data_IF_473395943407
#
_entry.id   IF_473395943407
#
_cell.length_a   1.000
_cell.length_b   1.000
_cell.length_c   1.000
_cell.angle_alpha   90.00
_cell.angle_beta   90.00
_cell.angle_gamma   90.00
#
_symmetry.space_group_name_H-M   'P 1'
#
loop_
_entity.id
_entity.type
_entity.pdbx_description
1 polymer ?
#
# COMPACT_ATOMS: atom_id res chain seq x y z
N UNK A 1 -3.64 38.62 -36.15
CA UNK A 1 -4.55 38.23 -34.95
C UNK A 1 -4.19 36.93 -34.39
N UNK A 2 -3.92 36.33 -33.89
CA UNK A 2 -3.03 34.77 -33.75
C UNK A 2 -4.07 33.97 -32.12
N UNK A 3 -4.85 33.53 -33.23
CA UNK A 3 -5.39 32.73 -32.30
C UNK A 3 -4.81 31.59 -31.42
N UNK A 4 -4.97 31.84 -30.34
CA UNK A 4 -3.96 30.86 -28.71
C UNK A 4 -5.00 30.33 -28.45
N UNK A 5 -4.88 28.84 -29.05
CA UNK A 5 -6.38 27.50 -28.53
C UNK A 5 -5.82 27.41 -27.11
N UNK A 6 -4.85 27.30 -26.82
CA UNK A 6 -4.77 27.25 -24.79
C UNK A 6 -5.51 27.63 -23.91
N UNK A 7 -6.26 28.94 -24.17
CA UNK A 7 -7.34 29.37 -23.12
C UNK A 7 -8.81 28.74 -23.34
N UNK A 8 -9.34 27.70 -23.75
CA UNK A 8 -10.13 27.06 -24.21
C UNK A 8 -10.45 25.84 -23.60
N UNK A 9 -9.07 25.24 -23.35
CA UNK A 9 -9.16 24.10 -22.35
C UNK A 9 -8.58 24.22 -21.01
N UNK A 10 -8.68 25.57 -20.32
CA UNK A 10 -8.42 25.83 -18.85
C UNK A 10 -9.64 26.39 -18.76
N UNK A 11 -10.40 25.99 -18.75
CA UNK A 11 -11.88 25.70 -18.07
C UNK A 11 -12.20 24.34 -18.29
N UNK A 12 -12.03 23.18 -18.48
CA UNK A 12 -12.32 21.96 -18.60
C UNK A 12 -11.40 21.31 -17.02
N UNK A 13 -10.44 22.01 -17.05
CA UNK A 13 -9.92 21.28 -15.85
C UNK A 13 -9.94 22.37 -14.72
N UNK A 14 -10.60 21.53 -13.67
CA UNK A 14 -11.04 22.81 -12.81
C UNK A 14 -9.95 22.32 -11.93
N UNK A 15 -9.41 24.19 -11.60
CA UNK A 15 -7.88 24.65 -10.84
C UNK A 15 -7.81 23.33 -9.68
N UNK A 16 -6.24 23.19 -9.21
CA UNK A 16 -6.31 22.16 -7.88
C UNK A 16 -7.13 22.48 -6.92
N UNK A 17 -8.31 22.90 -6.44
CA UNK A 17 -9.14 23.33 -5.27
C UNK A 17 -8.78 22.39 -4.34
N UNK A 18 -8.57 22.45 -3.15
CA UNK A 18 -8.09 21.79 -2.06
C UNK A 18 -9.40 20.57 -1.64
N UNK A 19 -8.98 19.77 -1.98
CA UNK A 19 -10.36 18.75 -1.93
C UNK A 19 -11.26 18.39 -2.31
N UNK A 20 -12.31 18.04 -3.51
CA UNK A 20 -13.80 18.12 -3.75
C UNK A 20 -14.26 17.85 -2.60
N UNK A 21 -14.21 17.52 -1.53
CA UNK A 21 -15.15 17.19 -0.83
C UNK A 21 -15.43 18.76 0.30
N UNK A 22 -14.37 19.47 -0.01
CA UNK A 22 -14.19 20.69 0.66
C UNK A 22 -15.20 22.14 -0.08
N UNK A 23 -15.15 21.87 -1.35
CA UNK A 23 -15.95 22.92 -2.34
C UNK A 23 -17.66 22.80 -1.90
N UNK A 24 -18.08 23.77 -1.38
CA UNK A 24 -19.38 23.76 -0.88
C UNK A 24 -19.84 23.12 0.40
N UNK A 25 -18.71 22.31 1.63
CA UNK A 25 -19.51 22.19 2.86
C UNK A 25 -19.40 23.85 3.66
N UNK A 26 -20.54 23.86 4.14
CA UNK A 26 -20.26 25.32 4.96
C UNK A 26 -18.95 24.91 5.99
N UNK A 27 -18.54 26.64 6.36
CA UNK A 27 -17.34 26.69 7.00
C UNK A 27 -17.76 26.29 8.48
N UNK A 28 -18.64 26.23 8.86
CA UNK A 28 -19.46 25.79 10.23
C UNK A 28 -19.09 24.64 10.43
N UNK A 29 -19.75 23.15 9.41
CA UNK A 29 -19.34 22.58 9.24
C UNK A 29 -17.90 21.70 9.55
N UNK A 30 -17.10 22.36 8.31
CA UNK A 30 -15.73 21.93 9.03
C UNK A 30 -15.26 22.44 10.29
N UNK A 31 -15.53 23.33 10.86
CA UNK A 31 -15.06 23.77 12.12
C UNK A 31 -15.52 22.71 13.04
N UNK A 32 -16.62 22.23 13.18
CA UNK A 32 -17.84 21.19 13.47
C UNK A 32 -16.72 19.94 13.54
N UNK A 33 -16.74 19.47 12.51
CA UNK A 33 -15.34 18.35 12.20
C UNK A 33 -14.13 17.97 12.49
N UNK A 34 -13.31 19.71 12.54
CA UNK A 34 -12.13 19.52 12.90
C UNK A 34 -12.01 19.59 14.66
N UNK A 35 -13.56 20.20 15.35
CA UNK A 35 -13.15 20.14 16.76
C UNK A 35 -13.63 18.60 17.22
N UNK A 36 -14.75 17.75 16.46
CA UNK A 36 -14.68 16.68 16.62
C UNK A 36 -13.75 15.85 16.90
N UNK A 37 -12.85 15.98 15.62
CA UNK A 37 -11.71 15.61 15.49
C UNK A 37 -10.46 15.61 16.40
N UNK A 38 -10.39 16.88 16.92
CA UNK A 38 -9.64 16.76 17.65
C UNK A 38 -9.89 16.18 19.02
N UNK A 39 -11.15 16.36 19.77
CA UNK A 39 -11.73 15.55 20.88
C UNK A 39 -11.21 13.84 20.27
N UNK A 40 -11.34 12.98 19.48
CA UNK A 40 -11.08 12.31 19.43
C UNK A 40 -9.75 11.75 19.14
N UNK A 41 -9.05 12.61 18.77
CA UNK A 41 -7.37 12.30 19.13
C UNK A 41 -6.97 12.93 19.80
N UNK A 42 -7.29 13.29 21.21
CA UNK A 42 -6.65 13.38 22.63
C UNK A 42 -6.63 11.93 22.59
N UNK A 43 -5.13 11.88 23.29
CA UNK A 43 -4.77 10.65 23.97
C UNK A 43 -5.38 9.98 25.47
N UNK A 44 -6.55 9.36 24.84
CA UNK A 44 -7.42 8.26 25.73
C UNK A 44 -6.51 7.40 26.08
N UNK A 45 -5.34 7.40 26.94
CA UNK A 45 -4.67 6.48 27.63
C UNK A 45 -3.53 5.71 26.88
N UNK A 46 -3.30 4.85 27.45
CA UNK A 46 -2.07 3.63 26.40
C UNK A 46 -2.68 3.72 24.84
N UNK A 47 -2.20 3.85 23.83
CA UNK A 47 -2.92 3.24 22.62
C UNK A 47 -2.67 1.19 22.68
N UNK A 48 -3.54 1.03 22.66
CA UNK A 48 -4.35 -0.27 22.45
C UNK A 48 -3.29 -0.95 21.86
N UNK A 49 -2.22 -2.16 22.06
CA UNK A 49 -1.12 -2.27 21.97
C UNK A 49 -1.62 -3.48 20.41
N UNK A 50 -0.91 -3.11 19.35
CA UNK A 50 -0.41 -3.38 18.04
C UNK A 50 -1.40 -4.96 18.28
N UNK A 51 -2.40 -5.00 17.50
CA UNK A 51 -2.83 -6.28 17.03
C UNK A 51 -2.14 -7.61 17.14
N UNK A 52 -1.93 -8.63 18.11
CA UNK A 52 -0.73 -9.56 17.94
C UNK A 52 -1.30 -10.29 16.59
N UNK A 53 -0.22 -10.36 16.13
CA UNK A 53 -0.30 -11.51 14.87
C UNK A 53 -0.96 -12.47 14.91
N UNK A 54 -2.39 -13.09 14.21
CA UNK A 54 -3.11 -13.76 14.05
C UNK A 54 -2.49 -14.62 12.85
N UNK A 55 -2.55 -16.38 12.96
CA UNK A 55 -2.14 -17.18 12.25
C UNK A 55 -0.47 -17.36 12.12
N UNK A 56 -0.07 -17.64 10.95
CA UNK A 56 1.51 -18.53 10.53
C UNK A 56 1.58 -17.39 9.48
N UNK A 57 0.84 -16.72 8.49
CA UNK A 57 0.89 -15.53 7.79
C UNK A 57 0.93 -14.21 8.08
N UNK A 58 0.20 -14.23 9.52
CA UNK A 58 0.12 -12.98 10.02
C UNK A 58 1.72 -12.93 10.95
N UNK A 59 2.30 -13.52 11.76
CA UNK A 59 3.33 -13.77 12.16
C UNK A 59 4.63 -13.38 11.30
N UNK A 60 4.54 -14.37 9.83
CA UNK A 60 5.58 -13.84 9.37
C UNK A 60 5.37 -12.35 8.52
N UNK A 61 4.52 -11.80 8.48
CA UNK A 61 4.24 -10.28 8.00
C UNK A 61 4.51 -9.58 9.19
N UNK A 62 4.51 -9.32 10.07
CA UNK A 62 4.55 -8.82 11.09
C UNK A 62 6.24 -8.91 11.53
N UNK A 63 7.16 -9.82 11.63
CA UNK A 63 8.49 -10.41 11.67
C UNK A 63 9.02 -9.72 10.64
N UNK A 64 8.67 -9.46 9.33
CA UNK A 64 9.50 -9.26 8.17
C UNK A 64 9.15 -7.58 7.41
N UNK A 65 7.94 -7.64 7.37
CA UNK A 65 7.10 -6.63 6.64
C UNK A 65 6.38 -5.36 7.63
N UNK A 66 5.60 -5.38 8.36
CA UNK A 66 5.61 -4.84 8.82
C UNK A 66 5.63 -4.35 10.91
N UNK A 67 7.31 -4.29 10.56
CA UNK A 67 8.55 -4.24 11.98
C UNK A 67 8.65 -2.82 11.62
N UNK A 68 9.10 -2.23 12.75
CA UNK A 68 9.37 -0.77 12.75
C UNK A 68 10.77 -0.61 12.06
N UNK A 69 11.71 -1.59 11.38
CA UNK A 69 13.00 -1.93 10.90
C UNK A 69 12.35 -2.77 9.19
N UNK A 70 12.10 -2.48 8.40
CA UNK A 70 11.40 -3.47 7.78
C UNK A 70 12.66 -4.13 6.66
N UNK A 71 12.32 -5.20 6.64
CA UNK A 71 13.69 -6.11 6.00
C UNK A 71 13.22 -6.76 4.73
N UNK A 72 14.65 -6.47 3.99
CA UNK A 72 14.22 -6.61 2.51
C UNK A 72 14.75 -8.12 2.66
N UNK A 73 14.35 -9.55 3.49
CA UNK A 73 14.46 -10.77 3.88
C UNK A 73 13.52 -11.51 3.00
N UNK A 74 12.24 -10.55 2.45
CA UNK A 74 10.81 -11.11 1.99
C UNK A 74 11.07 -11.55 0.46
N UNK A 75 11.77 -10.68 -0.10
CA UNK A 75 12.38 -10.14 -1.19
C UNK A 75 13.17 -11.70 -1.61
N UNK A 76 14.35 -11.90 -0.39
CA UNK A 76 15.02 -13.41 -0.70
C UNK A 76 14.10 -14.46 -0.59
N UNK A 77 13.26 -14.58 0.62
CA UNK A 77 12.40 -15.55 0.41
C UNK A 77 11.66 -16.42 -0.64
N UNK A 78 11.12 -15.05 -1.43
CA UNK A 78 10.43 -15.21 -2.47
C UNK A 78 11.44 -15.62 -3.74
N UNK A 79 12.35 -15.53 -4.28
CA UNK A 79 13.82 -15.30 -4.81
C UNK A 79 13.98 -16.94 -4.60
N UNK A 80 14.16 -17.83 -3.68
CA UNK A 80 14.20 -18.91 -2.74
C UNK A 80 13.00 -19.69 -3.45
N UNK A 81 11.80 -19.14 -3.46
CA UNK A 81 10.24 -19.98 -3.93
C UNK A 81 10.91 -19.98 -5.16
N UNK A 82 11.03 -18.99 -5.87
CA UNK A 82 10.83 -19.39 -7.48
C UNK A 82 11.51 -19.96 -7.83
N UNK A 83 13.51 -20.04 -7.86
CA UNK A 83 14.61 -20.99 -8.39
C UNK A 83 13.64 -22.58 -7.47
N UNK A 84 13.67 -22.71 -6.47
CA UNK A 84 13.62 -23.87 -5.91
C UNK A 84 11.97 -24.73 -6.71
N UNK A 85 11.17 -24.00 -6.96
CA UNK A 85 9.77 -24.20 -7.69
C UNK A 85 10.12 -24.55 -8.99
N UNK A 86 11.37 -23.73 -9.64
CA UNK A 86 11.82 -24.01 -11.06
C UNK A 86 12.51 -25.09 -11.38
N UNK A 87 13.65 -25.43 -10.06
CA UNK A 87 14.21 -26.57 -11.06
C UNK A 87 13.31 -27.73 -10.31
N UNK A 88 12.76 -27.75 -9.47
CA UNK A 88 11.57 -28.90 -9.14
C UNK A 88 10.75 -28.97 -10.68
N UNK A 89 10.40 -28.38 -11.32
CA UNK A 89 9.93 -28.35 -12.54
C UNK A 89 10.58 -29.16 -13.70
N UNK A 90 12.14 -28.32 -13.79
CA UNK A 90 13.21 -28.96 -14.49
C UNK A 90 13.55 -30.44 -14.36
N UNK A 91 13.49 -30.81 -13.01
CA UNK A 91 13.58 -32.27 -12.59
C UNK A 91 13.13 -33.50 -13.18
N UNK A 92 12.15 -32.74 -13.53
CA UNK A 92 11.26 -34.14 -14.57
C UNK A 92 11.99 -34.51 -16.07
N UNK A 93 12.69 -33.55 -16.49
CA UNK A 93 13.30 -33.28 -17.75
C UNK A 93 14.78 -33.62 -17.77
N UNK A 94 15.47 -33.15 -16.40
CA UNK A 94 16.77 -33.66 -16.40
C UNK A 94 17.21 -35.42 -15.65
N UNK A 95 15.98 -35.80 -15.56
CA UNK A 95 15.61 -37.47 -15.18
C UNK A 95 15.45 -38.47 -16.45
N UNK A 96 14.46 -37.72 -17.05
CA UNK A 96 14.22 -38.36 -18.22
C UNK A 96 15.90 -38.65 -19.10
N UNK A 97 16.26 -37.57 -19.49
CA UNK A 97 17.21 -37.80 -20.25
C UNK A 97 18.40 -38.36 -19.45
N UNK A 98 18.47 -38.43 -18.81
CA UNK A 98 19.19 -39.73 -18.16
C UNK A 98 18.94 -41.13 -18.13
N UNK A 99 17.38 -41.51 -18.39
CA UNK A 99 17.47 -42.61 -18.41
C UNK A 99 17.86 -43.23 -19.57
N UNK A 100 18.02 -42.22 -20.66
CA UNK A 100 18.40 -41.88 -22.61
C UNK A 100 19.89 -42.10 -22.71
N UNK A 101 20.71 -42.53 -21.63
CA UNK A 101 22.31 -42.28 -22.14
C UNK A 101 22.73 -43.86 -21.40
#
# INVERSE_FOLDING_TARGET
>A
MSFVIRRQLSTLIPPKIASASNIGSNPNAKRMAELVSFYKKLPTGNAPAAAKPTGPIGRYLHKYVRTDKPSGKPLLHFAIAVIFFGYCAEYSHLKAHKDHH
#
